data_IF_250504212141
#
_entry.id   IF_250504212141
#
_cell.length_a   1.000
_cell.length_b   1.000
_cell.length_c   1.000
_cell.angle_alpha   90.00
_cell.angle_beta   90.00
_cell.angle_gamma   90.00
#
_symmetry.space_group_name_H-M   'P 1'
#
loop_
_entity.id
_entity.type
_entity.pdbx_description
1 polymer ?
#
# COMPACT_ATOMS: atom_id res chain seq x y z
N UNK A 1 -26.12 -15.56 -2.08
CA UNK A 1 -25.22 -15.21 -2.98
C UNK A 1 -24.13 -14.86 -2.32
N UNK A 2 -22.87 -15.30 -2.78
CA UNK A 2 -21.57 -14.61 -2.52
C UNK A 2 -21.26 -13.46 -2.95
N UNK A 3 -20.76 -12.67 -2.27
CA UNK A 3 -20.45 -11.29 -2.72
C UNK A 3 -19.50 -10.76 -3.73
N UNK A 4 -19.04 -11.09 -4.84
CA UNK A 4 -17.85 -10.70 -5.54
C UNK A 4 -17.10 -9.32 -5.09
N UNK A 5 -15.74 -9.55 -4.90
CA UNK A 5 -15.09 -8.57 -4.05
C UNK A 5 -14.77 -7.40 -4.81
N UNK A 6 -15.31 -6.05 -4.11
CA UNK A 6 -15.66 -4.75 -4.56
C UNK A 6 -14.47 -3.91 -4.86
N UNK A 7 -13.40 -4.39 -4.83
CA UNK A 7 -11.50 -3.70 -5.08
C UNK A 7 -10.63 -4.67 -5.58
N UNK A 8 -9.84 -4.16 -6.44
CA UNK A 8 -8.94 -4.80 -7.28
C UNK A 8 -7.31 -4.37 -7.10
N UNK A 9 -6.26 -4.90 -7.02
CA UNK A 9 -5.30 -4.76 -7.22
C UNK A 9 -4.53 -5.03 -8.50
N UNK A 10 -4.00 -3.78 -9.26
CA UNK A 10 -3.46 -4.42 -10.79
C UNK A 10 -1.97 -4.13 -10.35
N UNK A 11 -1.11 -4.82 -11.05
CA UNK A 11 0.06 -5.24 -10.37
C UNK A 11 0.98 -4.77 -11.79
N UNK A 12 2.27 -3.73 -12.29
CA UNK A 12 2.87 -3.30 -13.16
C UNK A 12 4.50 -3.92 -13.10
N UNK A 13 4.78 -4.85 -13.09
CA UNK A 13 6.26 -5.20 -12.13
C UNK A 13 7.31 -4.27 -13.28
N UNK A 14 7.20 -3.42 -13.76
CA UNK A 14 8.71 -2.60 -14.31
C UNK A 14 8.53 -1.71 -13.79
N UNK A 15 9.91 -1.35 -13.42
CA UNK A 15 10.86 -0.48 -12.83
C UNK A 15 11.98 -0.07 -14.00
N UNK A 16 11.81 1.40 -13.97
CA UNK A 16 13.29 2.19 -14.82
C UNK A 16 14.32 2.04 -14.21
N UNK A 17 14.17 1.52 -13.01
CA UNK A 17 15.33 1.68 -11.52
C UNK A 17 14.74 0.97 -10.74
N UNK A 18 15.90 -0.01 -10.10
CA UNK A 18 15.51 -0.91 -9.16
C UNK A 18 15.99 -0.06 -8.14
N UNK A 19 15.06 0.13 -6.81
CA UNK A 19 15.40 0.99 -5.91
C UNK A 19 16.06 -0.36 -4.59
N UNK A 20 16.97 0.14 -3.85
CA UNK A 20 17.98 -1.08 -2.98
C UNK A 20 17.48 -1.86 -2.22
N UNK A 21 16.37 -1.09 -1.47
CA UNK A 21 15.82 -1.67 -0.60
C UNK A 21 13.81 -2.25 -1.05
N UNK A 22 13.75 -2.17 -2.33
CA UNK A 22 12.51 -2.42 -2.55
C UNK A 22 12.15 -3.81 -2.99
N UNK A 23 11.09 -4.66 -1.85
CA UNK A 23 10.68 -6.15 -2.25
C UNK A 23 9.87 -6.34 -2.98
N UNK A 24 8.91 -5.51 -3.85
CA UNK A 24 7.76 -6.05 -4.44
C UNK A 24 7.68 -6.70 -5.49
N UNK A 25 7.36 -7.48 -6.29
CA UNK A 25 7.73 -8.18 -7.86
C UNK A 25 8.10 -7.37 -8.67
N UNK A 26 8.85 -7.43 -9.40
CA UNK A 26 9.73 -6.20 -9.97
C UNK A 26 10.67 -6.66 -10.87
N UNK A 27 11.05 -6.37 -12.16
CA UNK A 27 12.02 -6.40 -13.42
C UNK A 27 12.30 -4.72 -13.75
N UNK A 28 13.21 -4.72 -13.84
CA UNK A 28 13.92 -3.84 -15.15
C UNK A 28 13.44 -3.44 -16.39
N UNK A 29 12.31 -2.61 -17.35
CA UNK A 29 11.79 -2.62 -18.17
C UNK A 29 12.08 -2.90 -19.52
N UNK A 30 13.78 -2.76 -19.73
CA UNK A 30 14.58 -2.76 -20.53
C UNK A 30 14.40 -4.53 -20.97
N UNK A 31 13.69 -4.43 -22.60
CA UNK A 31 14.07 -5.67 -23.25
C UNK A 31 12.84 -6.80 -22.42
N UNK A 32 11.67 -6.13 -21.91
CA UNK A 32 10.85 -6.59 -21.78
C UNK A 32 9.23 -6.86 -22.54
N UNK A 33 8.93 -7.53 -22.30
CA UNK A 33 7.77 -7.85 -23.51
C UNK A 33 6.13 -7.03 -22.78
N UNK A 34 6.69 -6.09 -22.74
CA UNK A 34 5.80 -4.84 -22.19
C UNK A 34 4.33 -4.63 -22.78
N UNK A 35 3.99 -4.84 -24.22
CA UNK A 35 2.67 -4.97 -24.44
C UNK A 35 2.11 -6.04 -25.03
N UNK A 36 2.59 -7.20 -24.63
CA UNK A 36 2.21 -8.45 -24.45
C UNK A 36 1.76 -8.67 -23.30
N UNK A 37 2.40 -8.01 -22.07
CA UNK A 37 2.00 -8.07 -20.74
C UNK A 37 1.00 -7.83 -20.75
N UNK A 38 0.51 -6.71 -21.11
CA UNK A 38 -0.60 -5.09 -20.82
C UNK A 38 -1.88 -6.26 -22.02
N UNK A 39 -1.48 -6.82 -22.89
CA UNK A 39 -2.68 -7.71 -23.73
C UNK A 39 -3.14 -8.70 -22.58
N UNK A 40 -2.12 -9.51 -21.98
CA UNK A 40 -2.41 -10.82 -21.37
C UNK A 40 -3.20 -10.06 -19.72
N UNK A 41 -2.49 -9.16 -19.14
CA UNK A 41 -2.97 -8.82 -18.01
C UNK A 41 -4.92 -8.36 -17.81
N UNK A 42 -4.62 -7.42 -19.11
CA UNK A 42 -6.08 -6.94 -19.52
C UNK A 42 -7.00 -8.24 -19.85
N UNK A 43 -6.74 -9.27 -20.63
CA UNK A 43 -7.35 -10.52 -20.35
C UNK A 43 -7.72 -11.91 -18.97
N UNK A 44 -6.65 -11.21 -17.86
CA UNK A 44 -6.62 -11.89 -16.83
C UNK A 44 -8.03 -11.03 -15.80
N UNK A 45 -7.74 -10.07 -16.31
CA UNK A 45 -8.99 -9.01 -16.00
C UNK A 45 -10.06 -9.25 -15.84
N UNK A 46 -10.41 -9.53 -17.71
CA UNK A 46 -11.72 -9.67 -18.00
C UNK A 46 -11.83 -11.15 -17.32
N UNK A 47 -10.87 -11.96 -17.01
CA UNK A 47 -11.83 -13.47 -17.05
C UNK A 47 -12.19 -13.67 -15.48
N UNK A 48 -12.75 -12.73 -15.03
CA UNK A 48 -12.76 -12.21 -13.59
C UNK A 48 -14.46 -11.85 -13.52
N UNK A 49 -15.01 -11.30 -15.25
CA UNK A 49 -16.02 -10.89 -14.86
C UNK A 49 -16.43 -9.84 -13.96
N UNK A 50 -15.34 -8.46 -14.16
CA UNK A 50 -15.80 -7.68 -13.01
C UNK A 50 -16.21 -6.40 -13.67
N UNK A 51 -17.90 -5.71 -13.33
CA UNK A 51 -18.36 -4.86 -13.50
C UNK A 51 -18.77 -3.77 -12.87
N UNK A 52 -18.26 -4.04 -11.29
CA UNK A 52 -18.33 -2.84 -10.31
C UNK A 52 -16.87 -3.29 -9.43
N UNK A 53 -16.12 -2.23 -9.03
CA UNK A 53 -15.09 -1.83 -7.64
C UNK A 53 -15.58 -0.66 -7.31
N UNK A 54 -15.52 -0.03 -6.13
CA UNK A 54 -15.33 0.65 -5.24
C UNK A 54 -13.62 1.29 -5.78
N UNK A 55 -13.27 0.37 -5.40
CA UNK A 55 -11.52 0.50 -5.39
C UNK A 55 -10.70 0.18 -6.46
N UNK A 56 -9.81 0.75 -7.20
CA UNK A 56 -8.80 0.02 -7.95
C UNK A 56 -7.70 0.65 -8.04
N UNK A 57 -6.80 -0.41 -7.73
CA UNK A 57 -5.18 0.47 -7.58
C UNK A 57 -4.26 -0.24 -8.42
N UNK A 58 -3.41 0.64 -8.84
CA UNK A 58 -2.35 0.44 -9.27
C UNK A 58 -1.33 0.74 -9.13
N UNK A 59 -0.29 -0.47 -8.94
CA UNK A 59 0.86 -0.32 -8.17
C UNK A 59 2.01 -1.40 -8.92
N UNK A 60 3.28 -1.72 -8.29
CA UNK A 60 4.50 -2.83 -7.88
C UNK A 60 5.49 -2.41 -8.10
N UNK A 61 6.23 -2.15 -9.07
CA UNK A 61 7.03 -1.87 -10.24
C UNK A 61 7.24 -0.70 -9.91
N UNK A 62 6.66 -0.09 -11.08
CA UNK A 62 6.28 1.01 -10.88
C UNK A 62 5.39 1.52 -12.15
N UNK A 63 3.78 1.79 -12.17
CA UNK A 63 2.94 1.88 -13.26
C UNK A 63 3.37 2.95 -14.47
N UNK A 64 4.40 4.24 -13.94
CA UNK A 64 4.24 5.25 -14.79
C UNK A 64 6.15 4.76 -15.53
N UNK A 65 6.45 3.96 -15.47
CA UNK A 65 7.02 3.62 -15.88
C UNK A 65 6.94 3.07 -17.84
N UNK A 66 5.34 3.11 -17.59
CA UNK A 66 5.19 2.77 -18.90
C UNK A 66 4.97 3.98 -19.73
N UNK A 67 5.10 4.05 -21.28
CA UNK A 67 5.13 4.89 -21.91
C UNK A 67 3.56 5.86 -21.79
N UNK A 68 3.36 7.04 -22.14
CA UNK A 68 1.81 7.01 -22.11
C UNK A 68 0.92 6.58 -23.16
N UNK A 69 1.69 6.21 -24.17
CA UNK A 69 0.61 5.05 -25.15
C UNK A 69 0.37 3.55 -24.31
N UNK A 70 0.82 3.24 -23.58
CA UNK A 70 0.80 1.95 -22.94
C UNK A 70 0.05 2.16 -21.50
N UNK A 71 0.20 3.18 -20.97
CA UNK A 71 -0.75 3.58 -19.83
C UNK A 71 -2.20 4.00 -20.34
N UNK A 72 -2.60 4.20 -21.63
CA UNK A 72 -3.67 4.50 -21.89
C UNK A 72 -4.13 3.32 -22.22
N UNK A 73 -3.79 2.28 -22.58
CA UNK A 73 -4.40 1.31 -23.28
C UNK A 73 -4.73 0.23 -21.54
N UNK A 74 -3.64 0.38 -20.97
CA UNK A 74 -4.04 -0.51 -19.66
C UNK A 74 -5.14 0.74 -18.75
N UNK A 75 -5.08 1.83 -18.78
CA UNK A 75 -6.41 2.47 -18.37
C UNK A 75 -7.34 2.03 -18.90
N UNK A 76 -7.53 2.38 -20.09
CA UNK A 76 -9.12 2.26 -20.83
C UNK A 76 -9.23 0.57 -21.06
N UNK A 77 -8.58 -0.07 -20.71
CA UNK A 77 -8.44 -1.68 -20.96
C UNK A 77 -9.58 -2.17 -19.57
N UNK A 78 -8.43 -1.78 -18.45
CA UNK A 78 -9.22 -2.00 -16.86
C UNK A 78 -10.68 -0.92 -16.68
N UNK A 79 -11.07 -0.01 -17.35
CA UNK A 79 -12.28 0.92 -16.90
C UNK A 79 -13.80 1.12 -18.27
N UNK A 80 -13.01 0.76 -18.88
CA UNK A 80 -14.26 0.45 -20.00
C UNK A 80 -15.52 -0.49 -20.17
N UNK A 81 -15.36 -1.35 -19.42
CA UNK A 81 -16.35 -2.33 -18.53
C UNK A 81 -16.93 -1.92 -16.92
N UNK A 82 -16.66 -1.20 -16.31
CA UNK A 82 -16.71 -1.11 -15.58
C UNK A 82 -17.53 -0.08 -14.69
N UNK A 83 -18.73 0.15 -14.00
CA UNK A 83 -19.78 0.79 -13.51
C UNK A 83 -19.00 2.32 -13.23
N UNK A 84 -18.22 3.05 -13.58
CA UNK A 84 -17.72 3.96 -12.83
C UNK A 84 -18.58 4.62 -11.73
N UNK A 85 -20.10 5.00 -11.61
CA UNK A 85 -20.76 5.21 -10.92
C UNK A 85 -20.86 4.82 -9.29
N UNK A 86 -20.11 3.52 -8.95
CA UNK A 86 -20.26 3.23 -7.92
C UNK A 86 -18.31 3.10 -7.32
N UNK A 87 -17.29 3.86 -8.24
CA UNK A 87 -15.76 3.55 -8.26
C UNK A 87 -15.76 4.62 -7.39
N UNK A 88 -15.06 4.87 -6.58
CA UNK A 88 -14.56 5.53 -5.17
C UNK A 88 -12.70 6.61 -5.16
N UNK A 89 -12.17 5.34 -5.51
CA UNK A 89 -11.51 5.36 -5.72
C UNK A 89 -10.59 4.92 -6.81
N UNK A 90 -9.57 5.31 -7.85
CA UNK A 90 -8.88 4.82 -8.60
C UNK A 90 -7.80 5.15 -8.69
N UNK A 91 -6.69 4.36 -7.65
CA UNK A 91 -5.22 5.01 -7.06
C UNK A 91 -4.15 4.44 -8.42
N UNK A 92 -3.53 5.45 -8.67
CA UNK A 92 -2.08 4.72 -9.52
C UNK A 92 -0.96 5.26 -8.76
N UNK A 93 0.68 4.56 -8.66
CA UNK A 93 1.43 4.54 -8.28
C UNK A 93 2.24 5.72 -9.62
N UNK A 94 3.09 6.53 -8.77
CA UNK A 94 4.07 6.76 -9.53
C UNK A 94 5.49 7.29 -9.50
N UNK A 95 6.25 7.09 -9.80
CA UNK A 95 7.62 7.47 -9.45
C UNK A 95 8.12 8.82 -10.29
N UNK A 96 8.58 10.05 -9.51
CA UNK A 96 8.52 11.53 -9.81
C UNK A 96 9.49 11.60 -11.06
N UNK A 97 10.73 10.92 -11.33
CA UNK A 97 11.35 10.48 -12.24
C UNK A 97 10.71 10.06 -13.68
N UNK A 98 9.88 9.59 -13.45
CA UNK A 98 8.92 8.97 -14.31
C UNK A 98 7.49 9.51 -15.07
N UNK A 99 7.10 10.55 -13.79
CA UNK A 99 5.80 10.88 -14.89
C UNK A 99 6.07 12.20 -15.47
N UNK A 100 6.08 12.18 -16.70
CA UNK A 100 5.80 13.54 -17.82
C UNK A 100 4.49 13.71 -17.76
N UNK A 101 4.72 15.21 -18.98
CA UNK A 101 2.78 15.65 -18.91
C UNK A 101 2.37 14.88 -19.80
N UNK A 102 3.01 14.39 -20.64
CA UNK A 102 2.21 12.97 -21.54
C UNK A 102 1.07 12.23 -20.53
N UNK A 103 2.07 11.50 -20.08
CA UNK A 103 1.23 10.52 -18.97
C UNK A 103 0.12 11.15 -18.01
N UNK A 104 0.91 12.35 -17.43
CA UNK A 104 -0.08 13.57 -16.87
C UNK A 104 -1.62 13.20 -17.15
N UNK A 105 -1.36 13.62 -18.94
CA UNK A 105 -2.68 14.11 -19.35
C UNK A 105 -3.28 12.81 -19.76
N UNK A 106 -3.03 11.37 -19.96
CA UNK A 106 -3.28 10.32 -20.24
C UNK A 106 -3.87 10.14 -18.79
N UNK A 107 -3.54 10.60 -17.34
CA UNK A 107 -4.16 10.01 -16.18
C UNK A 107 -5.24 11.23 -16.11
N UNK A 108 -5.08 12.35 -16.40
CA UNK A 108 -6.06 13.29 -16.59
C UNK A 108 -7.54 12.90 -17.55
N UNK A 109 -7.49 12.18 -18.39
CA UNK A 109 -8.08 11.44 -19.42
C UNK A 109 -9.18 10.15 -18.83
N UNK A 110 -8.81 9.64 -18.31
CA UNK A 110 -8.48 8.44 -17.48
C UNK A 110 -10.32 8.58 -16.19
N UNK A 111 -10.63 7.80 -15.56
CA UNK A 111 -11.16 7.84 -14.25
C UNK A 111 -10.14 7.82 -13.18
N UNK A 112 -8.58 7.76 -13.23
CA UNK A 112 -7.72 8.54 -12.56
C UNK A 112 -7.98 9.27 -10.82
N UNK A 113 -8.21 9.19 -10.18
CA UNK A 113 -8.85 9.96 -9.19
C UNK A 113 -7.81 10.13 -7.67
N UNK A 114 -6.93 9.48 -7.67
CA UNK A 114 -5.81 9.36 -6.61
C UNK A 114 -4.47 8.79 -7.35
N UNK A 115 -3.18 9.72 -7.04
CA UNK A 115 -2.03 9.67 -7.74
C UNK A 115 -1.18 9.45 -6.18
N UNK A 116 -0.31 8.30 -6.06
CA UNK A 116 0.36 8.42 -4.70
C UNK A 116 2.38 8.19 -5.60
N UNK A 117 3.14 9.38 -5.24
CA UNK A 117 4.37 9.77 -5.53
C UNK A 117 5.42 8.93 -4.35
N UNK A 118 6.07 8.04 -5.01
CA UNK A 118 6.95 7.15 -4.14
C UNK A 118 8.43 8.01 -3.97
N UNK A 119 8.18 9.71 -3.11
CA UNK A 119 8.93 10.32 -2.56
C UNK A 119 10.52 10.17 -2.31
N UNK A 120 10.06 9.47 -0.96
CA UNK A 120 10.93 8.26 -0.29
C UNK A 120 11.57 8.96 0.76
N UNK A 121 12.64 10.46 0.15
CA UNK A 121 13.60 11.53 1.04
C UNK A 121 13.23 12.22 0.04
N UNK A 122 13.84 14.30 0.65
CA UNK A 122 13.66 15.25 -0.13
C UNK A 122 15.26 15.29 0.12
N UNK A 123 16.10 14.50 0.11
CA UNK A 123 17.55 14.70 0.24
C UNK A 123 18.04 13.53 -0.85
N UNK A 124 18.86 14.33 -1.92
CA UNK A 124 19.37 13.82 -3.11
C UNK A 124 21.11 12.83 -2.89
N UNK A 125 21.69 13.15 -1.88
CA UNK A 125 22.51 12.13 -1.43
C UNK A 125 21.96 10.69 -0.91
N UNK A 126 20.59 11.00 -0.01
CA UNK A 126 20.25 9.80 0.45
C UNK A 126 19.09 8.96 -0.76
N UNK A 127 18.94 9.61 -1.46
CA UNK A 127 17.87 9.37 -2.94
C UNK A 127 19.04 8.49 -3.53
N UNK A 128 20.26 8.69 -3.87
CA UNK A 128 21.14 8.07 -4.74
C UNK A 128 21.87 6.96 -3.62
N UNK A 129 21.57 6.99 -2.26
CA UNK A 129 22.36 5.69 -1.49
C UNK A 129 21.22 4.48 -2.02
N UNK A 130 19.89 5.12 -1.32
CA UNK A 130 18.79 4.39 -1.66
C UNK A 130 18.47 3.22 -3.10
N UNK A 131 18.86 4.08 -3.76
CA UNK A 131 19.00 3.76 -5.26
C UNK A 131 18.25 4.26 -6.00
N UNK A 132 17.70 5.62 -5.66
CA UNK A 132 16.40 6.78 -6.37
C UNK A 132 17.16 7.07 -7.93
N UNK A 133 16.49 7.72 -8.95
CA UNK A 133 17.37 7.95 -10.10
C UNK A 133 16.57 9.30 -10.23
N UNK A 134 15.60 9.98 -9.39
CA UNK A 134 14.41 11.52 -9.24
C UNK A 134 15.71 12.00 -8.31
N UNK A 135 15.66 13.00 -8.53
CA UNK A 135 16.07 14.49 -7.84
C UNK A 135 14.90 15.35 -7.10
N UNK A 136 14.96 16.21 -5.66
CA UNK A 136 14.19 16.78 -4.96
C UNK A 136 13.67 17.75 -6.01
N UNK A 137 14.09 18.54 -7.23
CA UNK A 137 13.42 19.14 -7.66
C UNK A 137 12.19 18.37 -8.74
N UNK A 138 12.33 16.99 -8.82
CA UNK A 138 11.45 16.38 -9.44
C UNK A 138 10.29 16.00 -8.97
N UNK A 139 10.22 16.31 -8.03
CA UNK A 139 9.09 16.01 -6.71
C UNK A 139 8.05 17.21 -6.64
N UNK A 140 8.74 18.16 -6.76
CA UNK A 140 8.39 19.89 -6.69
C UNK A 140 7.59 19.90 -7.79
N UNK A 141 8.09 19.49 -9.27
CA UNK A 141 7.70 19.53 -10.60
C UNK A 141 7.09 18.80 -10.80
N UNK A 142 6.44 17.51 -10.23
CA UNK A 142 6.02 16.59 -10.20
C UNK A 142 4.32 16.98 -9.31
N UNK A 143 4.77 17.50 -8.35
CA UNK A 143 3.53 17.56 -7.59
C UNK A 143 2.43 18.70 -8.13
N UNK A 144 3.18 19.95 -8.52
CA UNK A 144 3.06 21.19 -9.20
C UNK A 144 2.10 20.69 -11.08
N UNK A 145 2.70 20.31 -11.50
CA UNK A 145 2.08 19.18 -12.61
C UNK A 145 0.11 18.50 -12.23
N UNK A 146 0.38 18.26 -11.47
CA UNK A 146 -0.42 17.20 -11.07
C UNK A 146 -1.85 18.06 -10.75
N UNK A 147 -1.01 19.33 -9.45
CA UNK A 147 -2.23 20.21 -9.57
C UNK A 147 -2.65 20.82 -10.24
N UNK A 148 -1.35 21.23 -11.16
CA UNK A 148 -1.95 21.93 -12.47
C UNK A 148 -3.07 21.05 -13.50
N UNK A 149 -2.99 20.18 -13.52
CA UNK A 149 -4.09 19.02 -14.23
C UNK A 149 -5.00 18.95 -13.31
N UNK A 150 -5.54 19.61 -12.60
CA UNK A 150 -6.63 19.34 -10.98
C UNK A 150 -6.50 17.88 -10.37
N UNK A 151 -5.61 17.94 -10.00
CA UNK A 151 -5.32 16.53 -9.08
C UNK A 151 -5.62 17.19 -7.68
N UNK A 152 -6.84 16.67 -6.66
CA UNK A 152 -6.74 17.18 -5.76
C UNK A 152 -6.12 16.31 -4.53
N UNK A 153 -6.44 14.69 -5.12
CA UNK A 153 -6.35 13.39 -4.14
C UNK A 153 -4.95 13.24 -4.54
N UNK A 154 -3.80 14.18 -3.98
CA UNK A 154 -2.21 13.40 -3.93
C UNK A 154 -1.59 12.85 -2.92
N UNK A 155 -0.88 11.79 -2.92
CA UNK A 155 -0.12 10.94 -1.66
C UNK A 155 1.33 11.03 -2.24
N UNK A 156 2.29 11.25 -1.37
CA UNK A 156 3.79 10.71 -1.32
C UNK A 156 3.69 9.55 -0.40
N UNK A 157 4.59 9.06 -0.68
CA UNK A 157 5.31 7.95 0.30
C UNK A 157 6.51 8.22 1.01
N UNK A 158 6.98 8.06 1.77
CA UNK A 158 8.26 8.77 2.89
C UNK A 158 8.73 7.74 3.45
N UNK A 159 9.80 7.21 3.18
CA UNK A 159 11.06 6.24 4.30
C UNK A 159 11.59 7.24 5.14
N UNK A 160 11.64 6.79 6.92
CA UNK A 160 12.51 7.02 7.75
C UNK A 160 13.30 6.22 7.90
N UNK A 161 14.07 6.38 8.73
CA UNK A 161 15.40 5.54 9.61
C UNK A 161 15.98 4.94 8.37
N UNK A 162 15.73 5.72 7.31
CA UNK A 162 16.82 5.36 6.11
C UNK A 162 18.41 5.13 6.98
N UNK A 163 19.37 4.48 5.76
CA UNK A 163 20.81 3.92 6.59
C UNK A 163 21.46 5.48 6.40
N UNK A 164 22.09 5.80 7.62
CA UNK A 164 22.47 6.65 8.35
C UNK A 164 21.65 8.17 8.39
N UNK A 165 20.40 7.97 8.08
CA UNK A 165 19.39 9.20 8.81
C UNK A 165 19.51 9.81 9.58
N UNK A 166 19.37 10.99 9.93
CA UNK A 166 19.55 11.82 11.53
C UNK A 166 18.39 12.00 11.69
N UNK A 167 17.29 12.46 12.69
CA UNK A 167 16.76 13.13 13.42
C UNK A 167 16.36 14.54 12.46
N UNK A 168 17.66 15.55 12.23
CA UNK A 168 17.50 16.35 11.32
C UNK A 168 16.92 16.34 9.65
N UNK A 169 17.39 15.57 9.38
CA UNK A 169 16.77 15.18 8.45
C UNK A 169 15.15 14.61 7.76
N UNK A 170 15.08 13.60 8.84
CA UNK A 170 13.58 13.62 9.19
C UNK A 170 12.68 14.92 9.19
N UNK A 171 13.25 15.49 10.55
CA UNK A 171 12.51 17.13 10.63
C UNK A 171 12.71 18.18 9.30
N UNK A 172 13.76 18.21 8.74
CA UNK A 172 13.42 18.80 7.17
C UNK A 172 12.29 17.98 5.87
N UNK A 173 12.44 16.60 5.85
CA UNK A 173 11.38 15.74 5.06
C UNK A 173 10.20 16.03 5.58
N UNK A 174 9.38 16.06 7.13
CA UNK A 174 8.26 16.11 7.16
C UNK A 174 7.87 17.81 6.96
N UNK A 175 8.59 18.89 7.26
CA UNK A 175 8.25 19.79 7.26
C UNK A 175 8.42 20.30 5.91
N UNK A 176 9.25 19.73 4.53
CA UNK A 176 9.06 20.31 3.24
C UNK A 176 7.92 19.07 2.91
N UNK A 177 7.32 18.12 3.31
CA UNK A 177 6.14 17.47 3.05
C UNK A 177 5.06 18.32 3.49
N UNK A 178 5.02 18.41 4.29
CA UNK A 178 3.58 19.19 4.87
C UNK A 178 3.74 20.98 3.79
N UNK A 179 4.83 21.31 3.26
CA UNK A 179 4.69 22.34 2.71
C UNK A 179 4.43 22.46 1.53
N UNK A 180 4.09 21.08 0.81
CA UNK A 180 3.49 20.65 -0.12
C UNK A 180 2.53 20.83 -0.87
N UNK A 181 1.41 21.13 0.93
CA UNK A 181 -0.10 21.63 0.72
C UNK A 181 -0.72 19.89 0.25
N UNK A 182 -0.65 19.14 0.45
CA UNK A 182 -1.30 17.80 -0.31
C UNK A 182 -2.10 17.04 0.81
N UNK A 183 -3.32 16.39 0.47
CA UNK A 183 -4.27 15.77 1.42
C UNK A 183 -3.37 14.32 2.07
N UNK A 184 -2.50 13.96 1.64
CA UNK A 184 -2.31 12.63 1.83
C UNK A 184 -0.58 12.29 2.46
N UNK A 185 -0.19 11.61 3.11
CA UNK A 185 1.23 11.05 3.02
C UNK A 185 1.67 9.57 3.75
N UNK A 186 2.24 8.79 3.39
CA UNK A 186 2.74 7.47 3.91
C UNK A 186 3.95 7.96 4.33
N UNK A 187 4.19 7.45 5.73
CA UNK A 187 5.76 6.81 6.16
C UNK A 187 5.94 5.88 7.11
N UNK A 188 6.77 5.72 6.06
CA UNK A 188 6.97 4.14 6.11
C UNK A 188 8.77 3.77 7.21
N UNK A 189 8.44 3.16 8.44
CA UNK A 189 10.18 2.53 8.75
C UNK A 189 10.34 1.74 7.29
N UNK A 190 11.99 2.10 7.12
CA UNK A 190 12.74 1.25 6.83
C UNK A 190 12.78 -0.43 7.19
N UNK A 191 12.32 -1.21 6.50
CA UNK A 191 11.70 -2.57 6.52
C UNK A 191 13.19 -3.42 5.44
N UNK A 192 13.73 -4.40 6.18
CA UNK A 192 15.06 -4.67 5.14
C UNK A 192 14.36 -6.46 5.18
N UNK A 193 13.88 -6.20 3.86
CA UNK A 193 13.61 -7.76 3.42
C UNK A 193 14.48 -8.77 2.35
N UNK A 194 14.38 -9.86 3.10
CA UNK A 194 15.55 -10.93 2.57
C UNK A 194 16.75 -11.07 0.92
N UNK A 195 15.55 -10.88 0.38
CA UNK A 195 15.76 -10.54 -1.04
C UNK A 195 15.92 -9.37 -1.66
N UNK A 196 16.61 -8.63 -0.73
CA UNK A 196 16.73 -6.80 -1.09
C UNK A 196 18.16 -6.37 -1.18
N UNK A 197 18.70 -5.50 -1.62
CA UNK A 197 20.18 -4.97 -1.89
C UNK A 197 20.93 -4.74 -0.69
N UNK A 198 19.81 -3.99 0.19
CA UNK A 198 19.79 -3.39 1.38
C UNK A 198 20.01 -4.63 2.47
N UNK A 199 19.52 -5.70 2.06
CA UNK A 199 20.12 -7.13 3.38
C UNK A 199 21.22 -7.46 3.16
N UNK A 200 21.77 -7.58 1.55
CA UNK A 200 22.75 -8.29 1.18
C UNK A 200 23.87 -6.95 1.99
N UNK A 201 23.77 -5.91 1.79
CA UNK A 201 24.23 -5.32 3.10
C UNK A 201 24.47 -5.25 4.02
N UNK A 202 23.70 -5.46 5.11
CA UNK A 202 23.34 -5.82 6.05
C UNK A 202 23.83 -6.86 6.67
N UNK A 203 24.44 -7.97 5.62
CA UNK A 203 24.33 -9.32 6.12
C UNK A 203 26.11 -8.87 6.05
N UNK A 204 26.49 -8.08 5.62
CA UNK A 204 28.32 -7.59 5.23
C UNK A 204 28.39 -5.99 6.28
N UNK A 205 28.34 -6.08 7.28
CA UNK A 205 28.20 -5.48 7.85
C UNK A 205 28.49 -3.70 7.13
N UNK A 206 27.63 -3.21 6.28
CA UNK A 206 28.25 -2.38 5.53
C UNK A 206 26.47 -1.46 5.06
N UNK A 207 25.56 -1.57 5.95
CA UNK A 207 24.54 -0.70 6.35
C UNK A 207 24.35 -0.42 7.24
N UNK A 208 24.84 1.03 7.91
CA UNK A 208 24.11 1.78 9.22
C UNK A 208 23.29 2.03 9.58
N UNK A 209 21.93 1.64 9.98
CA UNK A 209 20.84 1.82 10.79
C UNK A 209 20.87 2.38 11.30
N UNK A 210 19.75 3.71 12.14
CA UNK A 210 19.52 3.93 13.18
C UNK A 210 19.58 2.66 14.37
N UNK A 211 19.91 3.13 15.30
CA UNK A 211 19.38 1.93 16.41
C UNK A 211 17.36 2.32 16.80
N UNK A 212 16.95 1.24 17.66
CA UNK A 212 15.39 1.32 18.03
C UNK A 212 15.33 2.16 18.94
N UNK A 213 15.97 2.78 19.39
CA UNK A 213 15.63 4.39 20.22
C UNK A 213 15.45 5.45 19.45
N UNK A 214 16.07 5.57 18.49
CA UNK A 214 16.39 6.49 17.58
C UNK A 214 14.99 6.49 16.34
N UNK A 215 14.67 5.52 16.21
CA UNK A 215 13.73 5.19 15.31
C UNK A 215 12.19 5.65 16.17
N UNK A 216 12.43 4.94 16.90
CA UNK A 216 11.10 5.37 17.31
C UNK A 216 11.26 6.92 17.83
N UNK A 217 11.80 7.51 18.22
CA UNK A 217 11.64 9.18 18.59
C UNK A 217 11.50 9.72 16.94
N UNK A 218 11.97 9.04 15.70
CA UNK A 218 11.66 9.61 14.67
C UNK A 218 10.54 9.54 14.25
N UNK A 219 9.59 8.32 14.58
CA UNK A 219 8.34 8.15 14.56
C UNK A 219 7.18 8.89 15.37
N UNK A 220 7.81 9.44 16.58
CA UNK A 220 6.87 9.85 17.55
C UNK A 220 6.90 11.33 17.06
N UNK A 221 8.13 12.24 16.42
CA UNK A 221 8.01 13.52 15.98
C UNK A 221 7.60 13.33 14.34
N UNK A 222 7.23 12.21 13.58
CA UNK A 222 6.70 12.46 12.67
C UNK A 222 4.70 12.70 12.89
N UNK A 223 4.06 11.88 13.71
CA UNK A 223 3.16 11.57 14.33
C UNK A 223 2.81 12.98 14.72
N UNK A 224 3.57 13.42 15.70
CA UNK A 224 2.87 14.86 16.57
C UNK A 224 3.07 15.86 15.76
N UNK A 225 4.10 15.85 14.78
CA UNK A 225 3.81 16.79 13.57
C UNK A 225 3.41 17.38 12.18
N UNK A 226 2.85 16.39 11.88
CA UNK A 226 1.66 15.55 11.30
C UNK A 226 0.48 16.16 11.52
N UNK A 227 0.20 15.62 12.94
CA UNK A 227 -1.10 15.69 13.50
C UNK A 227 -0.99 17.46 14.06
N UNK A 228 -0.25 17.88 14.76
CA UNK A 228 -0.38 19.66 14.54
C UNK A 228 -0.45 20.43 13.41
N UNK A 229 0.24 19.47 11.96
CA UNK A 229 -0.72 20.02 10.88
C UNK A 229 -1.86 19.44 10.36
N UNK A 230 -2.34 19.41 11.20
CA UNK A 230 -4.26 18.97 10.80
C UNK A 230 -4.35 17.72 10.25
N UNK A 231 -3.27 16.85 9.99
CA UNK A 231 -3.27 15.62 9.11
C UNK A 231 -3.96 14.51 10.22
N UNK A 232 -4.70 13.69 10.62
CA UNK A 232 -5.14 12.53 10.71
C UNK A 232 -4.48 11.13 10.72
N UNK A 233 -3.54 10.54 11.89
CA UNK A 233 -2.86 9.45 11.93
C UNK A 233 -4.02 8.29 11.98
N UNK A 234 -4.64 7.71 10.59
CA UNK A 234 -5.64 7.07 10.70
C UNK A 234 -5.59 5.28 10.61
N UNK A 235 -4.01 5.15 10.47
CA UNK A 235 -3.65 3.51 10.31
C UNK A 235 -2.28 3.94 10.32
N UNK A 236 -1.39 2.73 10.73
CA UNK A 236 0.42 2.73 11.56
C UNK A 236 1.02 3.66 10.20
N UNK A 237 0.84 3.62 9.04
CA UNK A 237 1.78 4.38 7.86
C UNK A 237 1.23 6.10 7.41
N UNK A 238 0.09 5.79 7.80
CA UNK A 238 -0.58 6.62 6.83
C UNK A 238 -1.82 7.78 7.47
N UNK A 239 -0.84 8.86 7.20
CA UNK A 239 -2.01 10.43 7.62
C UNK A 239 -2.60 11.10 6.60
N UNK A 240 -3.62 11.54 6.55
CA UNK A 240 -4.29 12.05 5.68
C UNK A 240 -5.32 13.19 6.38
N UNK A 241 -5.56 13.76 5.68
CA UNK A 241 -6.83 15.51 5.39
C UNK A 241 -8.17 14.22 6.16
N UNK A 242 -8.83 14.95 6.33
CA UNK A 242 -10.32 13.99 6.84
C UNK A 242 -10.96 13.83 5.62
N UNK A 243 -11.12 12.34 5.15
CA UNK A 243 -12.00 12.33 3.94
C UNK A 243 -10.75 11.75 2.57
N UNK A 244 -9.84 12.10 2.65
CA UNK A 244 -8.59 11.86 1.63
C UNK A 244 -7.92 10.19 2.29
N UNK A 245 -8.65 9.47 3.12
CA UNK A 245 -7.68 8.80 3.48
C UNK A 245 -7.48 7.36 2.22
N UNK A 246 -7.10 6.86 2.10
CA UNK A 246 -6.77 5.74 1.33
C UNK A 246 -7.87 4.34 1.20
N UNK A 247 -8.71 4.53 0.32
CA UNK A 247 -9.54 3.58 0.48
C UNK A 247 -9.82 2.53 -0.18
N UNK A 248 -9.03 2.22 -0.80
CA UNK A 248 -8.21 0.85 -1.22
C UNK A 248 -7.02 0.28 -0.03
N UNK A 249 -6.43 0.54 0.56
CA UNK A 249 -5.89 0.42 1.82
C UNK A 249 -7.03 0.01 3.28
N UNK A 250 -7.68 0.87 3.56
CA UNK A 250 -8.79 0.10 4.33
C UNK A 250 -9.53 -0.97 4.09
N UNK A 251 -9.63 -0.82 2.78
CA UNK A 251 -10.04 -2.34 2.29
C UNK A 251 -9.39 -3.79 3.01
N UNK A 252 -8.43 -3.45 2.31
CA UNK A 252 -7.40 -4.60 3.54
C UNK A 252 -7.38 -4.61 4.79
N UNK A 253 -7.25 -3.32 5.32
CA UNK A 253 -7.31 -3.21 6.41
C UNK A 253 -8.68 -3.87 7.46
N UNK A 254 -9.89 -3.43 6.73
CA UNK A 254 -11.30 -4.27 6.68
C UNK A 254 -11.12 -6.00 6.36
N UNK A 255 -9.89 -6.74 6.08
CA UNK A 255 -10.02 -8.24 6.13
C UNK A 255 -10.97 -7.91 5.18
N UNK A 256 -11.13 -7.16 3.65
CA UNK A 256 -12.64 -7.64 2.79
C UNK A 256 -11.81 -8.52 1.84
N UNK A 257 -12.06 -8.86 0.72
CA UNK A 257 -11.88 -9.85 -0.08
C UNK A 257 -11.90 -8.37 -1.49
N UNK A 258 -10.52 -9.13 -2.12
CA UNK A 258 -10.24 -8.54 -3.26
C UNK A 258 -9.70 -8.84 -4.23
N UNK A 259 -9.79 -8.69 -6.11
CA UNK A 259 -9.11 -9.08 -6.62
C UNK A 259 -7.49 -8.91 -7.14
N UNK A 260 -6.67 -10.17 -7.05
CA UNK A 260 -5.15 -9.30 -7.17
C UNK A 260 -4.55 -9.89 -9.07
N UNK A 261 -4.20 -9.48 -9.19
CA UNK A 261 -4.48 -9.28 -10.75
C UNK A 261 -2.79 -8.82 -11.39
N UNK A 262 -2.22 -9.74 -12.33
CA UNK A 262 -1.11 -9.51 -12.72
C UNK A 262 0.47 -10.10 -12.11
N UNK A 263 1.24 -9.89 -13.03
CA UNK A 263 2.53 -11.13 -12.44
C UNK A 263 3.12 -11.00 -11.08
N UNK A 264 2.46 -12.11 -10.08
CA UNK A 264 3.52 -11.66 -8.45
C UNK A 264 2.22 -10.68 -7.63
N UNK A 265 1.04 -10.97 -8.64
CA UNK A 265 -0.12 -10.12 -7.54
C UNK A 265 -0.38 -10.96 -6.71
N UNK A 266 -1.06 -10.88 -5.41
CA UNK A 266 -1.64 -11.75 -4.78
C UNK A 266 -3.33 -11.09 -4.34
N UNK A 267 -3.91 -11.96 -4.06
CA UNK A 267 -5.38 -11.70 -3.93
C UNK A 267 -6.01 -12.51 -2.93
N UNK A 268 -7.32 -12.14 -2.42
CA UNK A 268 -8.47 -13.04 -1.21
C UNK A 268 -9.91 -13.02 -2.32
N UNK A 269 -10.10 -13.85 -2.22
CA UNK A 269 -11.57 -14.23 -2.92
C UNK A 269 -12.06 -15.48 -2.44
N UNK A 270 -13.33 -15.78 -1.76
CA UNK A 270 -14.31 -16.66 -1.52
C UNK A 270 -13.20 -17.21 -0.57
N UNK A 271 -12.46 -16.71 0.86
CA UNK A 271 -11.68 -17.62 1.74
C UNK A 271 -10.39 -17.74 0.90
N UNK A 272 -10.31 -17.80 -0.26
CA UNK A 272 -8.76 -18.08 -0.86
C UNK A 272 -7.73 -17.36 -0.95
N UNK A 273 -7.38 -17.37 -0.37
CA UNK A 273 -5.50 -16.34 -0.71
C UNK A 273 -4.72 -16.92 -1.52
N UNK A 274 -4.32 -16.58 -2.85
CA UNK A 274 -3.73 -16.71 -4.08
C UNK A 274 -2.54 -15.25 -4.28
N UNK A 275 -1.48 -16.35 -4.96
CA UNK A 275 -0.45 -15.59 -5.53
C UNK A 275 -0.21 -15.81 -6.92
N UNK A 276 -0.11 -14.95 -7.91
CA UNK A 276 -0.29 -15.34 -9.08
C UNK A 276 1.50 -14.89 -9.66
N UNK A 277 2.10 -16.41 -10.80
CA UNK A 277 3.18 -15.98 -11.36
C UNK A 277 3.95 -15.27 -11.09
N UNK A 278 4.98 -14.94 -10.57
CA UNK A 278 5.88 -13.71 -10.74
C UNK A 278 6.87 -13.29 -11.57
N UNK A 279 8.16 -14.57 -12.40
CA UNK A 279 8.62 -14.22 -13.42
C UNK A 279 7.51 -13.86 -14.23
N UNK A 280 7.43 -12.76 -14.60
CA UNK A 280 6.55 -12.30 -16.53
C UNK A 280 6.12 -13.51 -17.76
N UNK A 281 7.63 -14.34 -17.75
CA UNK A 281 7.34 -15.40 -19.12
C UNK A 281 6.55 -16.68 -18.31
N UNK A 282 6.75 -16.65 -17.17
CA UNK A 282 5.55 -17.90 -16.10
C UNK A 282 4.38 -17.37 -16.41
N UNK A 283 4.35 -15.97 -15.77
CA UNK A 283 2.88 -15.39 -15.76
C UNK A 283 1.90 -15.14 -17.35
N UNK A 284 2.77 -15.06 -18.48
CA UNK A 284 1.64 -14.94 -19.47
C UNK A 284 1.51 -16.17 -19.89
N UNK A 285 2.54 -17.29 -19.79
CA UNK A 285 1.89 -18.76 -19.97
C UNK A 285 0.77 -19.13 -19.33
N UNK A 286 0.34 -18.66 -18.36
CA UNK A 286 -0.50 -19.31 -17.02
C UNK A 286 -1.32 -18.66 -17.34
N UNK A 287 -1.79 -17.15 -17.70
CA UNK A 287 -2.93 -17.09 -18.63
C UNK A 287 -3.57 -17.44 -19.58
N UNK A 288 -2.42 -17.62 -20.30
CA UNK A 288 -2.67 -18.70 -22.00
C UNK A 288 -3.23 -19.71 -21.13
N UNK A 289 -2.67 -20.46 -20.03
CA UNK A 289 -3.38 -21.63 -19.40
C UNK A 289 -4.20 -21.50 -19.02
N UNK A 290 -5.15 -20.31 -18.66
CA UNK A 290 -6.47 -20.43 -18.17
C UNK A 290 -6.33 -20.23 -16.77
N UNK A 291 -5.22 -19.78 -16.08
CA UNK A 291 -5.19 -19.80 -14.72
C UNK A 291 -3.44 -19.08 -14.45
N UNK A 292 -3.82 -18.46 -13.23
CA UNK A 292 -2.75 -17.49 -13.39
C UNK A 292 -1.72 -17.85 -12.08
N UNK A 293 -2.56 -18.55 -11.10
CA UNK A 293 -2.35 -18.57 -9.93
C UNK A 293 -1.40 -19.86 -9.38
N UNK A 294 -0.25 -19.53 -8.56
CA UNK A 294 0.85 -20.66 -8.67
C UNK A 294 0.59 -20.94 -7.22
N UNK A 295 -0.08 -20.16 -6.03
CA UNK A 295 -0.07 -20.75 -4.76
C UNK A 295 -1.70 -20.28 -4.63
N UNK A 296 -2.45 -21.37 -3.57
CA UNK A 296 -3.54 -20.76 -3.45
C UNK A 296 -3.78 -21.49 -1.71
N UNK A 297 -4.24 -20.72 -1.27
CA UNK A 297 -4.06 -21.18 0.63
C UNK A 297 -5.91 -20.73 1.01
N UNK A 298 -6.74 -22.07 1.41
CA UNK A 298 -7.74 -21.91 1.72
C UNK A 298 -7.61 -21.91 3.30
N UNK A 299 -8.44 -20.52 3.93
CA UNK A 299 -8.41 -19.63 5.30
C UNK A 299 -9.30 -20.84 6.14
N UNK A 300 -8.81 -21.25 6.78
CA UNK A 300 -9.70 -21.35 8.18
C UNK A 300 -10.75 -20.18 8.31
N UNK A 301 -12.03 -20.62 9.02
CA UNK A 301 -12.78 -19.51 9.69
C UNK A 301 -12.06 -18.96 11.14
N UNK A 302 -11.76 -19.40 11.72
CA UNK A 302 -10.56 -19.30 13.01
C UNK A 302 -9.63 -18.20 12.19
N UNK A 303 -8.34 -18.41 11.56
CA UNK A 303 -7.46 -17.77 10.08
C UNK A 303 -7.98 -16.36 10.22
N UNK A 304 -9.73 -16.88 9.12
CA UNK A 304 -10.32 -15.27 8.94
C UNK A 304 -10.73 -14.63 10.41
N UNK A 305 -10.66 -15.49 10.94
CA UNK A 305 -11.06 -14.31 12.41
C UNK A 305 -9.87 -13.51 13.24
N UNK A 306 -8.60 -14.54 13.59
CA UNK A 306 -7.48 -14.06 13.81
C UNK A 306 -6.63 -12.95 13.05
N UNK A 307 -7.06 -13.01 11.36
CA UNK A 307 -6.69 -12.15 10.60
C UNK A 307 -7.49 -10.78 10.72
N UNK A 308 -8.95 -10.85 10.86
CA UNK A 308 -9.56 -9.59 11.08
C UNK A 308 -8.89 -9.10 12.35
N UNK A 309 -8.34 -8.95 13.37
CA UNK A 309 -8.05 -8.53 14.63
C UNK A 309 -6.68 -7.77 14.45
N UNK A 310 -5.75 -8.91 13.36
CA UNK A 310 -4.47 -8.70 12.88
C UNK A 310 -4.38 -7.39 12.16
N UNK A 311 -5.79 -7.36 10.70
CA UNK A 311 -5.46 -6.19 10.09
C UNK A 311 -6.41 -4.88 10.92
N UNK A 312 -6.88 -5.59 11.41
CA UNK A 312 -8.28 -4.47 12.03
C UNK A 312 -7.49 -3.49 13.02
N UNK A 313 -6.65 -4.04 14.00
CA UNK A 313 -6.23 -3.17 14.60
C UNK A 313 -5.21 -2.38 14.24
N UNK A 314 -3.89 -2.35 12.59
CA UNK A 314 -3.41 -1.51 12.20
C UNK A 314 -4.12 -0.10 12.25
N UNK A 315 -5.51 -0.21 12.20
CA UNK A 315 -6.29 0.84 11.94
C UNK A 315 -6.68 1.75 13.64
N UNK A 316 -6.41 3.09 13.57
CA UNK A 316 -6.64 3.87 15.10
C UNK A 316 -8.07 3.73 15.20
N UNK A 317 -8.79 3.95 14.22
CA UNK A 317 -10.18 3.33 14.88
C UNK A 317 -10.64 1.79 15.43
N UNK A 318 -9.25 0.75 15.37
CA UNK A 318 -9.42 -0.53 15.20
C UNK A 318 -10.73 -1.63 14.37
N UNK A 319 -11.01 -2.41 15.34
CA UNK A 319 -12.00 -3.32 15.01
C UNK A 319 -13.40 -2.89 15.71
N UNK A 320 -14.40 -3.34 15.11
CA UNK A 320 -15.66 -3.52 15.59
C UNK A 320 -16.39 -4.92 15.61
N UNK A 321 -16.82 -4.72 17.04
CA UNK A 321 -16.90 -5.88 17.38
C UNK A 321 -18.66 -6.71 17.02
N UNK A 322 -19.59 -5.35 16.99
CA UNK A 322 -20.62 -5.82 16.38
C UNK A 322 -20.60 -6.42 14.82
N UNK A 323 -19.58 -5.57 13.71
CA UNK A 323 -19.28 -6.27 12.56
C UNK A 323 -18.34 -7.72 12.30
N UNK A 324 -17.56 -7.91 13.38
CA UNK A 324 -17.12 -8.82 13.70
C UNK A 324 -18.25 -10.37 13.98
N UNK A 325 -18.60 -9.86 14.79
CA UNK A 325 -19.97 -10.93 15.34
C UNK A 325 -20.91 -11.31 13.63
N UNK A 326 -21.60 -10.33 13.08
CA UNK A 326 -22.04 -10.51 11.67
C UNK A 326 -21.58 -11.17 10.72
N UNK A 327 -19.81 -10.85 10.62
CA UNK A 327 -19.42 -11.29 9.39
C UNK A 327 -18.64 -12.80 9.99
N UNK A 328 -18.50 -13.04 11.29
CA UNK A 328 -18.53 -14.47 11.95
C UNK A 328 -19.42 -15.83 12.30
N UNK A 329 -20.38 -14.85 12.53
CA UNK A 329 -21.72 -15.48 13.59
C UNK A 329 -21.20 -16.13 15.05
N UNK A 330 -19.58 -15.65 15.46
CA UNK A 330 -18.71 -15.83 16.40
C UNK A 330 -19.54 -14.51 17.82
N UNK A 331 -19.59 -15.00 18.82
CA UNK A 331 -19.79 -13.86 19.87
C UNK A 331 -18.14 -13.04 19.97
N UNK A 332 -17.73 -11.98 19.67
CA UNK A 332 -16.82 -11.26 19.99
C UNK A 332 -16.08 -11.36 21.50
N UNK A 333 -16.93 -10.89 22.56
CA UNK A 333 -16.69 -11.03 24.00
C UNK A 333 -16.44 -12.88 24.30
N UNK A 334 -17.10 -14.08 24.14
CA UNK A 334 -16.48 -15.21 24.26
C UNK A 334 -15.41 -15.59 23.55
N UNK A 335 -14.81 -15.13 22.33
CA UNK A 335 -13.31 -15.72 22.48
C UNK A 335 -12.36 -14.64 22.83
N UNK A 336 -12.61 -13.40 22.45
CA UNK A 336 -11.64 -12.02 22.62
C UNK A 336 -11.44 -11.35 24.36
N UNK A 337 -12.81 -11.59 24.70
CA UNK A 337 -13.07 -10.57 25.74
C UNK A 337 -12.03 -10.38 27.44
N UNK A 338 -11.39 -11.99 27.38
CA UNK A 338 -10.17 -12.24 27.77
C UNK A 338 -9.11 -11.41 28.07
N UNK A 339 -8.58 -11.67 26.38
CA UNK A 339 -7.55 -10.95 25.82
C UNK A 339 -7.69 -9.84 26.15
N UNK A 340 -8.49 -8.94 26.04
CA UNK A 340 -9.21 -7.19 25.71
C UNK A 340 -8.90 -7.22 26.98
N UNK A 341 -9.64 -7.41 28.12
CA UNK A 341 -9.36 -6.77 29.59
C UNK A 341 -7.79 -6.98 30.09
N UNK A 342 -7.01 -8.38 29.53
CA UNK A 342 -5.76 -7.93 29.95
C UNK A 342 -5.10 -6.65 29.31
N UNK A 343 -4.66 -6.63 28.01
CA UNK A 343 -4.69 -5.52 27.05
C UNK A 343 -5.33 -4.16 27.70
N UNK A 344 -6.11 -4.30 28.05
CA UNK A 344 -6.85 -2.85 28.67
C UNK A 344 -6.02 -2.61 29.77
N UNK A 345 -6.17 -3.30 30.97
CA UNK A 345 -5.25 -3.58 32.39
C UNK A 345 -3.95 -2.94 31.81
N UNK A 346 -3.12 -3.20 30.83
CA UNK A 346 -1.81 -3.41 30.78
C UNK A 346 -1.54 -1.70 29.71
N UNK A 347 -3.24 -1.35 29.35
CA UNK A 347 -3.19 0.24 28.76
C UNK A 347 -2.38 0.03 27.14
N UNK A 348 -2.28 -0.73 26.68
CA UNK A 348 -2.27 -1.03 25.43
C UNK A 348 -3.23 -1.26 24.17
N UNK A 349 -4.30 -1.43 24.97
CA UNK A 349 -5.90 -1.28 24.20
C UNK A 349 -6.74 -0.48 24.89
N UNK A 350 -8.22 -0.24 24.39
CA UNK A 350 -9.09 0.70 25.00
C UNK A 350 -10.59 -0.11 23.91
N UNK A 351 -11.54 0.34 24.78
CA UNK A 351 -12.79 -0.22 24.31
C UNK A 351 -13.40 1.18 24.01
N UNK A 352 -13.94 1.59 23.01
CA UNK A 352 -14.65 2.77 22.97
C UNK A 352 -15.68 2.50 21.87
N UNK A 353 -17.00 2.78 22.64
CA UNK A 353 -18.13 1.86 22.26
C UNK A 353 -18.59 0.23 21.97
N UNK A 354 -18.42 0.57 20.38
CA UNK A 354 -18.88 -0.78 19.99
C UNK A 354 -17.10 -1.05 19.48
N UNK A 355 -15.87 -0.58 19.20
CA UNK A 355 -15.03 -0.48 19.30
C UNK A 355 -13.72 -1.11 20.42
N UNK A 356 -12.84 -2.01 19.60
CA UNK A 356 -11.96 -2.59 19.95
C UNK A 356 -10.62 -2.02 19.27
N UNK A 357 -9.70 -0.79 19.80
CA UNK A 357 -8.62 -0.16 19.51
C UNK A 357 -7.08 -0.28 20.36
N UNK A 358 -5.94 -0.61 20.03
CA UNK A 358 -5.03 0.08 20.22
C UNK A 358 -4.89 1.46 21.28
N UNK A 359 -4.17 1.42 22.36
CA UNK A 359 -3.85 2.83 22.70
C UNK A 359 -2.60 3.42 21.80
N UNK A 360 -1.99 4.82 22.10
CA UNK A 360 -0.78 4.89 21.65
C UNK A 360 0.08 4.07 22.12
N UNK A 361 0.37 3.96 23.00
CA UNK A 361 1.46 2.80 23.88
C UNK A 361 1.22 1.42 22.91
N UNK A 362 -0.05 1.15 22.98
CA UNK A 362 -0.28 -0.15 22.65
C UNK A 362 0.24 -0.31 21.00
N UNK A 363 0.19 0.96 20.19
CA UNK A 363 0.44 0.86 18.65
C UNK A 363 2.37 0.90 18.56
N UNK A 364 3.33 1.22 19.11
CA UNK A 364 4.45 1.33 19.51
C UNK A 364 4.48 -0.14 19.93
N UNK A 365 3.94 -1.10 20.09
CA UNK A 365 3.67 -2.67 20.76
C UNK A 365 2.91 -3.50 19.58
N UNK A 366 2.99 -3.15 18.56
CA UNK A 366 1.67 -3.53 17.43
C UNK A 366 1.74 -5.26 17.66
N UNK A 367 3.26 -5.52 17.35
CA UNK A 367 3.32 -7.06 16.86
C UNK A 367 3.19 -7.81 18.02
N UNK A 368 3.28 -7.46 19.51
CA UNK A 368 3.09 -7.80 20.54
C UNK A 368 1.73 -7.98 21.25
N UNK A 369 0.68 -6.60 20.12
CA UNK A 369 -0.49 -6.88 20.84
C UNK A 369 -1.55 -7.91 20.00
N UNK A 370 -0.75 -7.75 18.70
CA UNK A 370 -1.57 -8.69 17.82
C UNK A 370 -1.34 -10.10 17.83
N UNK A 371 0.07 -10.47 18.14
CA UNK A 371 0.21 -12.21 18.58
C UNK A 371 -0.58 -12.62 19.52
N UNK A 372 -1.30 -11.89 20.34
CA UNK A 372 -2.51 -12.59 21.48
C UNK A 372 -3.64 -12.77 21.16
N UNK A 373 -3.93 -12.26 20.11
CA UNK A 373 -5.35 -12.72 19.13
C UNK A 373 -5.33 -13.68 18.12
N UNK A 374 -4.09 -14.74 18.03
CA UNK A 374 -4.04 -15.97 17.39
C UNK A 374 -4.61 -16.74 18.16
N UNK A 375 -5.58 -17.71 17.95
CA UNK A 375 -6.56 -18.92 18.73
C UNK A 375 -5.84 -19.89 18.72
N UNK A 376 -5.74 -20.47 19.86
CA UNK A 376 -5.12 -22.23 19.84
C UNK A 376 -5.56 -23.12 19.07
#
# INVERSE_FOLDING_TARGET
>A
MQKKPMSAYVHIPFCTQICYYCDFSKVFIKNQPVDSYLEHLLEEFRSYDIQKLRTLYIGGGTPTALSASQLEVLLDGLTKNLDLSVLEELTIEANPGDLDADKIAVLKQSPVNRVSLGVQTFDDKMLKKIGRSHLEKDIYENIDRLKLADFDNISIDLIYALPGQTMEQVKDNVAKAISLDIPHMSLYSLILENHTVFMNRMRRGKLPLPKEELEAEMFEYIIAELERAGFEHYEISNFSKPGFESRHNLMYWDNAEYYGIGAGASGYVDGIRYKNHGPIRHYLNAVEAGNTRITEEHLSQREQMEEEMFLGLRKKSGVSMARFEEKFGRSFDGLYGEIIRDLVQQGLMQIDGDRVRMTKRGLFLGDTVAERFILE
#
